data_IF_462481103342
#
_entry.id   IF_462481103342
#
_cell.length_a   1.000
_cell.length_b   1.000
_cell.length_c   1.000
_cell.angle_alpha   90.00
_cell.angle_beta   90.00
_cell.angle_gamma   90.00
#
_symmetry.space_group_name_H-M   'P 1'
#
loop_
_entity.id
_entity.type
_entity.pdbx_description
1 polymer ?
#
# COMPACT_ATOMS: atom_id res chain seq x y z
N UNK A 1 7.18 10.17 9.73
CA UNK A 1 5.68 9.60 10.03
C UNK A 1 4.82 9.78 8.32
N UNK A 2 5.27 10.78 7.97
CA UNK A 2 4.39 11.29 6.57
C UNK A 2 4.69 10.35 5.34
N UNK A 3 6.11 9.65 5.24
CA UNK A 3 6.51 9.08 4.37
C UNK A 3 6.07 7.35 3.96
N UNK A 4 6.21 6.94 5.47
CA UNK A 4 5.46 5.25 5.45
C UNK A 4 3.99 5.41 5.47
N UNK A 5 3.40 6.19 5.94
CA UNK A 5 1.90 6.44 6.05
C UNK A 5 1.56 6.67 4.55
N UNK A 6 1.97 7.40 3.51
CA UNK A 6 2.10 7.82 2.27
C UNK A 6 1.99 6.68 1.37
N UNK A 7 3.19 5.66 1.91
CA UNK A 7 3.84 4.65 1.27
C UNK A 7 2.60 3.73 1.25
N UNK A 8 2.72 3.84 2.67
CA UNK A 8 1.18 2.48 2.96
C UNK A 8 0.06 2.72 2.21
N UNK A 9 -0.80 3.70 2.11
CA UNK A 9 -1.87 4.10 1.14
C UNK A 9 -1.22 4.07 -0.12
N UNK A 10 -0.37 4.03 -0.68
CA UNK A 10 -0.07 3.78 -2.43
C UNK A 10 -0.02 2.29 -2.52
N UNK A 11 0.34 1.62 -1.69
CA UNK A 11 0.22 -0.02 -1.93
C UNK A 11 -0.96 -0.33 -1.53
N UNK A 12 -1.93 0.09 -0.92
CA UNK A 12 -3.16 0.03 -0.69
C UNK A 12 -4.21 0.16 -1.74
N UNK A 13 -3.95 1.12 -2.56
CA UNK A 13 -4.86 1.85 -3.47
C UNK A 13 -4.11 0.80 -4.74
N UNK A 14 -2.69 0.86 -5.20
CA UNK A 14 -2.37 -0.19 -5.99
C UNK A 14 -3.08 -1.99 -5.82
N UNK A 15 -3.21 -2.20 -4.81
CA UNK A 15 -3.67 -3.44 -4.61
C UNK A 15 -5.03 -3.48 -4.89
N UNK A 16 -5.92 -2.89 -4.81
CA UNK A 16 -7.25 -2.80 -4.78
C UNK A 16 -7.31 -2.26 -6.62
N UNK A 17 -6.38 -1.73 -7.50
CA UNK A 17 -6.60 -1.32 -8.79
C UNK A 17 -5.60 -2.53 -9.27
N UNK A 18 -5.05 -3.01 -9.06
CA UNK A 18 -4.22 -4.43 -9.65
C UNK A 18 -5.35 -5.52 -9.51
N UNK A 19 -6.15 -5.75 -8.25
CA UNK A 19 -7.39 -6.41 -7.97
C UNK A 19 -8.42 -6.38 -8.83
N UNK A 20 -9.14 -4.84 -9.68
CA UNK A 20 -9.99 -4.54 -10.70
C UNK A 20 -9.72 -4.87 -11.92
N UNK A 21 -7.83 -4.55 -12.38
CA UNK A 21 -7.54 -4.96 -13.27
C UNK A 21 -7.85 -6.47 -13.84
N UNK A 22 -7.46 -7.12 -12.31
CA UNK A 22 -7.68 -8.82 -12.82
C UNK A 22 -8.70 -8.90 -12.83
N UNK A 23 -10.12 -8.32 -12.47
CA UNK A 23 -11.12 -8.76 -12.64
C UNK A 23 -11.82 -8.52 -13.86
N UNK A 24 -11.68 -7.25 -14.33
CA UNK A 24 -11.78 -6.84 -16.00
C UNK A 24 -11.15 -7.69 -16.62
N UNK A 25 -9.44 -7.91 -16.84
CA UNK A 25 -9.30 -9.27 -17.30
C UNK A 25 -10.35 -10.26 -17.66
N UNK A 26 -10.38 -11.04 -16.54
CA UNK A 26 -11.07 -12.43 -16.34
C UNK A 26 -12.76 -12.08 -16.76
N UNK A 27 -13.35 -10.83 -16.74
CA UNK A 27 -14.49 -11.26 -17.59
C UNK A 27 -14.11 -10.38 -19.04
N UNK A 28 -13.05 -10.07 -19.11
CA UNK A 28 -12.91 -9.56 -20.45
C UNK A 28 -12.74 -10.96 -21.46
N UNK A 29 -11.50 -11.89 -20.97
CA UNK A 29 -11.52 -13.16 -21.33
C UNK A 29 -12.17 -14.24 -21.50
N UNK A 30 -13.20 -14.02 -20.16
CA UNK A 30 -15.07 -15.29 -20.64
C UNK A 30 -15.73 -14.35 -21.68
N UNK A 31 -15.83 -13.20 -21.77
CA UNK A 31 -16.36 -12.51 -22.85
C UNK A 31 -16.24 -13.07 -24.23
N UNK A 32 -14.89 -12.86 -24.44
CA UNK A 32 -14.39 -13.12 -25.81
C UNK A 32 -14.19 -14.86 -26.16
N UNK A 33 -14.05 -15.82 -24.88
CA UNK A 33 -14.31 -16.84 -25.56
C UNK A 33 -16.01 -17.36 -25.86
N UNK A 34 -16.87 -16.77 -25.22
CA UNK A 34 -18.50 -16.94 -25.15
C UNK A 34 -18.48 -16.47 -26.44
N UNK A 35 -17.76 -15.43 -26.75
CA UNK A 35 -18.15 -14.67 -28.11
C UNK A 35 -17.48 -15.90 -29.75
N UNK A 36 -16.46 -15.97 -29.17
CA UNK A 36 -15.93 -16.87 -30.14
C UNK A 36 -16.59 -18.18 -30.68
N UNK A 37 -17.01 -18.78 -30.00
CA UNK A 37 -18.06 -20.68 -29.56
C UNK A 37 -19.15 -19.74 -30.33
N UNK A 38 -20.07 -18.71 -29.91
CA UNK A 38 -20.96 -18.28 -30.86
C UNK A 38 -21.10 -18.11 -32.49
N UNK A 39 -19.73 -17.17 -32.49
CA UNK A 39 -19.50 -17.24 -34.02
C UNK A 39 -19.37 -18.36 -34.78
N UNK A 40 -18.10 -19.21 -33.90
CA UNK A 40 -17.96 -20.77 -34.59
C UNK A 40 -19.14 -21.45 -34.76
N UNK A 41 -19.87 -21.88 -33.54
CA UNK A 41 -21.47 -21.94 -33.52
C UNK A 41 -21.94 -21.85 -34.79
N UNK A 42 -22.16 -20.77 -35.18
CA UNK A 42 -23.21 -20.26 -35.57
C UNK A 42 -22.34 -20.73 -37.67
N UNK A 43 -21.05 -20.29 -37.71
CA UNK A 43 -20.62 -20.62 -38.33
C UNK A 43 -20.89 -22.41 -39.15
N UNK A 44 -20.94 -23.08 -38.19
CA UNK A 44 -20.85 -24.26 -38.15
C UNK A 44 -21.95 -24.92 -38.54
N UNK A 45 -23.03 -24.08 -38.28
CA UNK A 45 -24.63 -24.61 -38.41
C UNK A 45 -25.17 -24.10 -39.97
N UNK A 46 -24.19 -22.80 -40.58
CA UNK A 46 -24.35 -22.86 -42.04
C UNK A 46 -24.03 -23.75 -42.99
N UNK A 47 -23.07 -24.32 -42.87
CA UNK A 47 -21.73 -25.36 -43.67
C UNK A 47 -23.10 -26.78 -43.02
N UNK A 48 -22.99 -27.02 -41.69
CA UNK A 48 -24.58 -28.25 -41.46
C UNK A 48 -26.07 -27.90 -42.15
N UNK A 49 -26.40 -27.21 -42.55
CA UNK A 49 -27.64 -26.55 -43.56
C UNK A 49 -27.17 -26.93 -44.69
N UNK A 50 -25.95 -26.51 -45.38
CA UNK A 50 -26.26 -26.44 -46.40
C UNK A 50 -25.36 -27.83 -47.20
N UNK A 51 -24.77 -28.85 -45.98
CA UNK A 51 -24.87 -29.76 -46.30
C UNK A 51 -25.84 -31.21 -46.20
N UNK A 52 -26.42 -30.61 -45.15
CA UNK A 52 -28.17 -31.28 -45.50
C UNK A 52 -28.96 -31.12 -46.24
N UNK A 53 -28.96 -30.01 -46.98
CA UNK A 53 -29.59 -29.75 -48.54
C UNK A 53 -29.07 -30.82 -49.35
N UNK A 54 -27.29 -30.73 -50.05
CA UNK A 54 -26.44 -31.77 -50.55
C UNK A 54 -27.46 -32.87 -50.30
N UNK A 55 -27.44 -33.26 -49.18
CA UNK A 55 -28.13 -35.27 -48.90
C UNK A 55 -29.12 -35.04 -49.52
N UNK A 56 -30.03 -33.76 -49.20
CA UNK A 56 -31.52 -34.13 -49.34
C UNK A 56 -32.03 -34.18 -50.93
N UNK A 57 -31.17 -33.29 -51.18
CA UNK A 57 -30.94 -33.24 -53.03
C UNK A 57 -30.60 -34.35 -54.08
N UNK A 58 -29.44 -35.14 -53.28
CA UNK A 58 -28.95 -36.26 -53.31
C UNK A 58 -29.89 -37.66 -53.61
N UNK A 59 -30.49 -37.57 -52.23
CA UNK A 59 -31.35 -38.59 -51.77
C UNK A 59 -32.56 -38.13 -51.58
N UNK A 60 -33.77 -38.28 -52.10
CA UNK A 60 -34.62 -37.26 -52.15
C UNK A 60 -35.93 -38.11 -50.89
N UNK A 61 -35.59 -39.33 -50.82
CA UNK A 61 -36.56 -40.03 -49.72
C UNK A 61 -35.72 -39.90 -48.43
N UNK A 62 -35.00 -38.75 -48.54
CA UNK A 62 -34.21 -38.52 -47.00
C UNK A 62 -34.81 -38.04 -45.81
N UNK A 63 -34.47 -37.91 -44.58
CA UNK A 63 -35.58 -37.22 -43.47
C UNK A 63 -34.97 -35.72 -43.71
N UNK A 64 -35.76 -35.09 -43.14
CA UNK A 64 -35.41 -33.46 -43.11
C UNK A 64 -34.98 -32.81 -41.65
N UNK A 65 -34.94 -34.37 -40.74
CA UNK A 65 -35.16 -34.04 -39.62
C UNK A 65 -33.45 -33.15 -39.08
N UNK A 66 -32.43 -33.58 -39.21
CA UNK A 66 -31.24 -33.03 -39.16
C UNK A 66 -31.40 -31.42 -40.07
N UNK A 67 -31.76 -31.33 -41.26
CA UNK A 67 -31.94 -29.70 -41.85
C UNK A 67 -32.38 -28.91 -40.58
N UNK A 68 -33.70 -29.41 -40.15
CA UNK A 68 -34.72 -28.11 -39.45
C UNK A 68 -34.57 -28.29 -38.22
N UNK A 69 -33.42 -29.59 -37.76
CA UNK A 69 -32.72 -29.35 -36.11
C UNK A 69 -31.39 -28.20 -36.43
N UNK A 70 -30.58 -28.70 -37.74
CA UNK A 70 -29.42 -27.25 -37.52
C UNK A 70 -29.81 -25.80 -38.07
N UNK A 71 -31.29 -25.76 -38.48
CA UNK A 71 -32.34 -24.34 -38.93
C UNK A 71 -32.43 -23.80 -37.20
N UNK A 72 -33.30 -24.60 -36.89
CA UNK A 72 -33.26 -24.19 -35.21
C UNK A 72 -32.41 -24.05 -34.42
N UNK A 73 -31.37 -24.62 -34.47
CA UNK A 73 -30.30 -24.72 -33.69
C UNK A 73 -29.71 -23.20 -34.47
N UNK A 74 -29.73 -22.49 -35.00
CA UNK A 74 -29.17 -21.44 -35.69
C UNK A 74 -30.16 -19.97 -35.26
N UNK A 75 -31.22 -20.42 -35.50
CA UNK A 75 -32.62 -19.45 -34.99
C UNK A 75 -32.09 -19.35 -33.05
N UNK A 76 -32.57 -20.35 -33.04
CA UNK A 76 -32.24 -20.23 -31.16
C UNK A 76 -30.92 -19.59 -30.51
N UNK A 77 -30.19 -19.48 -30.90
CA UNK A 77 -28.34 -18.84 -30.91
C UNK A 77 -29.03 -17.28 -31.45
N UNK A 78 -29.70 -17.31 -32.53
CA UNK A 78 -29.75 -15.86 -32.88
C UNK A 78 -30.52 -14.87 -31.88
N UNK A 79 -31.37 -15.54 -31.62
CA UNK A 79 -32.75 -15.09 -30.74
C UNK A 79 -32.12 -14.96 -29.50
N UNK A 80 -31.57 -15.91 -28.49
CA UNK A 80 -31.20 -15.84 -27.24
C UNK A 80 -30.45 -14.82 -27.46
N UNK A 81 -29.78 -13.94 -27.23
CA UNK A 81 -28.70 -13.56 -27.16
C UNK A 81 -28.26 -12.27 -28.49
N UNK A 82 -29.19 -11.44 -27.82
CA UNK A 82 -29.22 -9.82 -28.38
C UNK A 82 -27.28 -10.40 -28.92
N UNK A 83 -27.21 -9.65 -30.06
CA UNK A 83 -25.67 -9.99 -30.30
C UNK A 83 -24.52 -9.34 -29.61
N UNK A 84 -23.83 -9.33 -29.10
CA UNK A 84 -23.66 -8.74 -27.68
C UNK A 84 -22.43 -7.44 -28.35
N UNK A 85 -22.72 -6.98 -29.11
CA UNK A 85 -21.69 -6.33 -30.49
C UNK A 85 -21.91 -4.41 -30.25
N UNK A 86 -22.78 -4.16 -30.15
CA UNK A 86 -23.20 -3.08 -29.75
C UNK A 86 -22.79 -2.05 -28.41
N UNK A 87 -22.35 -2.58 -27.51
CA UNK A 87 -21.86 -1.96 -26.15
C UNK A 87 -20.33 -1.73 -25.88
N UNK A 88 -19.49 -2.86 -26.89
CA UNK A 88 -18.68 -3.02 -26.75
C UNK A 88 -17.55 -3.45 -27.88
N UNK A 89 -17.67 -3.46 -29.37
CA UNK A 89 -16.94 -3.53 -30.71
C UNK A 89 -16.58 -2.35 -31.04
N UNK A 90 -15.82 -2.13 -32.01
CA UNK A 90 -15.14 -1.29 -32.74
C UNK A 90 -15.98 -1.30 -34.15
N UNK A 91 -15.96 -0.06 -34.57
CA UNK A 91 -17.40 0.40 -35.37
C UNK A 91 -17.32 -0.41 -36.72
N UNK A 92 -16.18 -1.21 -37.16
CA UNK A 92 -15.42 -2.46 -38.16
C UNK A 92 -16.32 -3.98 -37.68
N UNK A 93 -15.99 -3.99 -36.15
CA UNK A 93 -16.41 -5.23 -35.92
C UNK A 93 -18.47 -5.30 -36.23
N UNK A 94 -18.93 -3.73 -35.42
CA UNK A 94 -20.40 -3.58 -35.60
C UNK A 94 -20.93 -3.71 -37.59
N UNK A 95 -20.23 -2.93 -38.45
CA UNK A 95 -20.84 -3.16 -39.90
C UNK A 95 -20.64 -4.60 -39.99
N UNK A 96 -19.26 -5.14 -40.10
CA UNK A 96 -19.19 -6.65 -40.16
C UNK A 96 -20.37 -7.61 -39.95
N UNK A 97 -20.91 -7.66 -38.71
CA UNK A 97 -22.21 -7.95 -38.22
C UNK A 97 -22.74 -7.85 -38.79
N UNK A 98 -23.74 -6.51 -39.00
CA UNK A 98 -24.73 -6.35 -40.10
C UNK A 98 -24.66 -6.55 -41.52
N UNK A 99 -23.43 -7.20 -41.95
CA UNK A 99 -23.21 -7.63 -42.79
C UNK A 99 -23.20 -9.13 -43.19
N UNK A 100 -22.94 -10.12 -42.03
CA UNK A 100 -23.27 -11.14 -41.99
C UNK A 100 -24.50 -11.90 -41.57
N UNK A 101 -25.73 -10.97 -41.04
CA UNK A 101 -26.88 -10.94 -39.94
C UNK A 101 -27.68 -10.67 -41.79
N UNK A 102 -27.06 -9.89 -42.91
CA UNK A 102 -28.33 -9.43 -44.15
C UNK A 102 -27.33 -11.10 -45.33
N UNK A 103 -26.59 -11.53 -45.20
CA UNK A 103 -25.78 -12.60 -45.71
C UNK A 103 -26.71 -13.96 -45.13
N UNK A 104 -27.21 -13.77 -43.71
CA UNK A 104 -28.29 -15.15 -43.33
C UNK A 104 -28.93 -15.06 -43.51
N UNK A 105 -29.95 -13.98 -43.69
CA UNK A 105 -31.18 -13.94 -44.29
C UNK A 105 -31.58 -13.76 -45.98
N UNK A 106 -30.50 -14.03 -46.35
CA UNK A 106 -30.20 -13.56 -48.21
C UNK A 106 -30.01 -15.65 -48.19
N UNK A 107 -29.83 -16.10 -47.61
CA UNK A 107 -28.91 -17.81 -47.63
C UNK A 107 -30.37 -18.48 -46.64
N UNK A 108 -31.21 -17.99 -45.76
CA UNK A 108 -31.92 -18.15 -45.13
C UNK A 108 -33.15 -18.21 -45.95
N UNK A 109 -33.39 -17.40 -46.69
CA UNK A 109 -34.54 -17.35 -47.63
C UNK A 109 -34.27 -18.61 -49.23
N UNK A 110 -32.90 -18.71 -49.28
CA UNK A 110 -32.78 -19.66 -50.48
C UNK A 110 -32.86 -21.03 -49.86
N UNK A 111 -32.39 -21.35 -48.58
CA UNK A 111 -33.09 -22.35 -47.91
C UNK A 111 -34.82 -22.88 -47.52
N UNK A 112 -35.19 -22.17 -47.50
CA UNK A 112 -37.00 -22.06 -47.12
C UNK A 112 -37.29 -22.66 -48.53
N UNK A 113 -36.84 -21.48 -49.63
CA UNK A 113 -37.64 -21.78 -51.26
C UNK A 113 -37.16 -22.94 -51.44
N UNK A 114 -35.95 -24.15 -51.44
CA UNK A 114 -35.23 -25.24 -51.23
C UNK A 114 -36.35 -26.09 -51.46
N UNK A 115 -36.59 -25.85 -49.66
CA UNK A 115 -37.45 -26.64 -48.79
C UNK A 115 -38.87 -26.94 -49.07
N UNK A 116 -39.24 -25.48 -49.94
CA UNK A 116 -40.99 -26.07 -50.26
C UNK A 116 -40.89 -26.51 -52.10
N UNK A 117 -40.30 -26.06 -52.62
CA UNK A 117 -39.64 -26.94 -54.23
C UNK A 117 -39.20 -27.99 -54.16
N UNK A 118 -38.46 -29.13 -52.81
CA UNK A 118 -38.07 -30.34 -52.79
C UNK A 118 -39.30 -31.24 -52.13
N UNK A 119 -40.34 -30.84 -52.04
CA UNK A 119 -41.27 -31.30 -51.80
C UNK A 119 -42.90 -31.45 -52.57
N UNK A 120 -42.40 -31.34 -53.95
CA UNK A 120 -43.51 -30.60 -54.88
C UNK A 120 -42.77 -31.69 -56.20
N UNK A 121 -43.07 -32.86 -55.92
CA UNK A 121 -42.06 -33.67 -57.44
C UNK A 121 -42.96 -33.25 -58.80
N UNK A 122 -41.85 -32.22 -60.04
CA UNK A 122 -42.48 -32.68 -61.45
C UNK A 122 -41.30 -32.76 -62.09
N UNK A 123 -41.45 -33.67 -63.30
CA UNK A 123 -40.14 -33.75 -64.37
C UNK A 123 -39.11 -32.77 -64.28
N UNK A 124 -39.75 -31.38 -64.45
CA UNK A 124 -39.20 -30.22 -64.18
C UNK A 124 -38.23 -29.39 -63.26
N UNK A 125 -38.56 -29.90 -62.34
CA UNK A 125 -38.38 -29.98 -61.20
C UNK A 125 -36.21 -29.99 -60.86
N UNK A 126 -35.67 -30.86 -61.64
CA UNK A 126 -34.09 -31.15 -61.21
C UNK A 126 -33.45 -29.96 -61.34
N UNK A 127 -34.17 -29.74 -62.86
CA UNK A 127 -33.10 -28.14 -63.11
C UNK A 127 -33.17 -27.33 -61.92
N UNK A 128 -34.22 -27.04 -61.63
CA UNK A 128 -34.55 -25.92 -60.57
C UNK A 128 -33.99 -26.18 -59.56
N UNK A 129 -33.99 -27.00 -58.78
CA UNK A 129 -33.32 -27.50 -57.45
C UNK A 129 -32.19 -27.87 -57.41
N UNK A 130 -31.19 -27.97 -59.12
CA UNK A 130 -29.63 -28.07 -58.83
C UNK A 130 -29.10 -26.99 -58.94
N UNK A 131 -29.95 -25.71 -59.47
CA UNK A 131 -29.79 -24.38 -59.86
C UNK A 131 -29.65 -23.71 -58.22
N UNK A 132 -31.00 -24.37 -56.94
CA UNK A 132 -30.97 -24.05 -56.00
C UNK A 132 -30.15 -24.48 -55.29
N UNK A 133 -29.63 -25.61 -54.65
CA UNK A 133 -28.48 -26.41 -54.34
C UNK A 133 -27.34 -25.46 -54.68
N UNK A 134 -26.77 -24.89 -55.70
CA UNK A 134 -25.71 -24.46 -56.21
C UNK A 134 -25.87 -22.89 -55.65
N UNK A 135 -26.93 -22.50 -55.94
CA UNK A 135 -27.01 -20.88 -55.15
C UNK A 135 -26.63 -20.80 -53.57
N UNK A 136 -27.58 -21.71 -52.99
CA UNK A 136 -26.80 -22.22 -51.73
C UNK A 136 -25.55 -22.62 -50.98
N UNK A 137 -24.85 -23.62 -51.92
CA UNK A 137 -23.43 -23.86 -52.24
C UNK A 137 -22.66 -22.33 -51.97
N UNK A 138 -22.40 -20.98 -52.83
CA UNK A 138 -21.88 -19.99 -52.82
C UNK A 138 -22.59 -19.42 -52.16
N UNK A 139 -23.85 -19.30 -52.05
CA UNK A 139 -24.16 -18.26 -50.31
C UNK A 139 -23.51 -18.62 -48.87
N UNK A 140 -23.57 -19.99 -48.74
CA UNK A 140 -22.89 -20.45 -47.63
C UNK A 140 -21.45 -20.36 -47.46
N UNK A 141 -20.61 -20.20 -48.75
CA UNK A 141 -19.06 -20.13 -49.09
C UNK A 141 -19.20 -18.48 -48.62
N UNK A 142 -19.89 -17.98 -48.80
CA UNK A 142 -19.95 -16.10 -48.77
C UNK A 142 -19.67 -16.12 -46.82
N UNK A 143 -21.11 -16.52 -46.50
CA UNK A 143 -21.02 -16.99 -45.10
C UNK A 143 -19.87 -17.06 -44.43
N UNK A 144 -19.52 -18.10 -44.83
CA UNK A 144 -18.58 -19.06 -43.77
C UNK A 144 -17.04 -18.03 -43.93
N UNK A 145 -16.69 -17.29 -45.61
CA UNK A 145 -15.77 -16.43 -45.26
C UNK A 145 -15.47 -15.27 -44.74
N UNK A 146 -17.15 -14.33 -44.66
CA UNK A 146 -17.12 -13.31 -43.15
C UNK A 146 -17.37 -13.85 -42.24
N UNK A 147 -17.44 -14.97 -41.61
CA UNK A 147 -17.57 -15.24 -40.08
C UNK A 147 -16.26 -15.36 -40.24
N UNK A 148 -15.26 -15.97 -40.74
CA UNK A 148 -13.79 -16.12 -40.41
C UNK A 148 -13.55 -14.98 -40.14
N UNK A 149 -13.62 -13.84 -41.36
CA UNK A 149 -13.28 -12.81 -41.22
C UNK A 149 -13.01 -11.84 -39.94
N UNK A 150 -14.56 -11.95 -39.54
CA UNK A 150 -14.78 -11.55 -38.54
C UNK A 150 -14.49 -12.19 -37.13
N UNK A 151 -13.98 -13.28 -37.09
CA UNK A 151 -13.49 -13.92 -36.27
C UNK A 151 -11.74 -13.41 -35.88
N UNK A 152 -11.29 -13.29 -36.82
CA UNK A 152 -9.54 -12.64 -37.01
C UNK A 152 -9.73 -11.32 -36.68
N UNK A 153 -10.61 -10.75 -37.01
CA UNK A 153 -10.63 -9.33 -36.71
C UNK A 153 -10.94 -8.64 -34.73
N UNK A 154 -11.88 -9.91 -34.58
CA UNK A 154 -12.57 -10.04 -33.45
C UNK A 154 -10.87 -10.35 -32.41
N UNK A 155 -10.35 -11.40 -32.71
CA UNK A 155 -9.07 -11.93 -32.14
C UNK A 155 -7.44 -11.31 -32.31
N UNK A 156 -7.81 -10.92 -33.19
CA UNK A 156 -6.46 -9.01 -33.23
C UNK A 156 -6.81 -7.90 -32.43
N UNK A 157 -8.00 -7.38 -32.10
CA UNK A 157 -8.56 -6.47 -31.81
C UNK A 157 -8.53 -7.11 -29.88
N UNK A 158 -9.16 -8.14 -29.71
CA UNK A 158 -8.78 -8.52 -28.42
C UNK A 158 -7.37 -8.78 -28.44
N UNK A 159 -6.51 -9.43 -28.91
CA UNK A 159 -5.11 -9.68 -28.55
C UNK A 159 -4.60 -8.59 -28.05
N UNK A 160 -4.20 -7.23 -28.93
CA UNK A 160 -4.11 -5.66 -28.75
C UNK A 160 -4.41 -5.59 -27.12
N UNK A 161 -5.69 -5.42 -27.13
CA UNK A 161 -6.26 -5.23 -25.71
C UNK A 161 -5.99 -6.03 -24.19
N UNK A 162 -5.54 -7.19 -24.77
CA UNK A 162 -5.44 -7.57 -23.81
C UNK A 162 -3.23 -7.46 -23.58
N UNK A 163 -3.18 -7.59 -24.62
CA UNK A 163 -1.25 -7.33 -24.17
C UNK A 163 -1.42 -6.18 -23.21
N UNK A 164 -1.79 -5.04 -24.11
CA UNK A 164 -1.58 -3.85 -23.20
C UNK A 164 -2.14 -3.99 -21.67
N UNK A 165 -3.35 -5.06 -21.50
CA UNK A 165 -4.17 -4.72 -19.98
C UNK A 165 -3.13 -5.58 -19.26
N UNK A 166 -2.35 -6.94 -19.58
CA UNK A 166 -1.42 -8.04 -19.20
C UNK A 166 -0.35 -6.97 -18.65
N UNK A 167 0.16 -6.18 -19.81
CA UNK A 167 1.76 -5.52 -19.92
C UNK A 167 1.67 -4.58 -18.91
N UNK A 168 0.48 -4.13 -18.56
CA UNK A 168 0.23 -2.70 -17.61
C UNK A 168 -0.07 -3.39 -16.00
N UNK A 169 -0.58 -4.66 -15.87
CA UNK A 169 -0.75 -5.36 -14.74
C UNK A 169 0.80 -6.14 -14.30
N UNK A 170 1.45 -6.51 -15.32
CA UNK A 170 2.74 -6.88 -14.40
C UNK A 170 3.51 -5.46 -14.32
N UNK A 171 3.64 -4.20 -15.07
CA UNK A 171 3.94 -3.23 -14.49
C UNK A 171 4.08 -2.91 -12.99
N UNK A 172 2.60 -3.00 -12.47
CA UNK A 172 2.29 -2.13 -11.59
C UNK A 172 2.62 -3.17 -10.54
N UNK A 173 2.52 -4.84 -10.91
CA UNK A 173 2.86 -5.47 -9.49
C UNK A 173 4.49 -5.34 -9.41
N UNK A 174 5.26 -5.07 -10.62
CA UNK A 174 6.69 -4.79 -10.18
C UNK A 174 6.58 -3.90 -9.18
N UNK A 175 6.27 -2.30 -9.69
CA UNK A 175 6.21 -1.17 -8.94
C UNK A 175 5.63 -1.46 -7.45
N UNK A 176 4.77 -2.85 -6.97
CA UNK A 176 4.68 -3.13 -5.84
C UNK A 176 5.36 -3.80 -5.40
N UNK A 177 5.83 -4.58 -5.76
CA UNK A 177 7.19 -5.15 -4.90
C UNK A 177 8.50 -4.33 -4.90
N UNK A 178 8.99 -3.56 -5.50
CA UNK A 178 9.75 -2.33 -5.17
C UNK A 178 9.02 -1.64 -3.64
N UNK A 179 8.03 -1.15 -3.87
CA UNK A 179 7.20 -0.52 -3.31
C UNK A 179 7.64 -1.40 -1.83
N UNK A 180 7.16 -2.37 -1.49
CA UNK A 180 7.11 -3.05 -0.10
C UNK A 180 8.33 -3.51 0.38
N UNK A 181 9.52 -3.87 -0.67
CA UNK A 181 11.03 -3.91 -0.16
C UNK A 181 11.18 -2.81 0.23
N UNK A 182 11.04 -1.13 -0.08
CA UNK A 182 11.25 0.03 0.21
C UNK A 182 10.53 0.08 2.21
N UNK A 183 9.30 -0.30 1.88
CA UNK A 183 8.77 -0.58 3.14
C UNK A 183 9.39 -0.95 4.00
N UNK A 184 10.10 -2.35 3.65
CA UNK A 184 10.36 -3.33 4.89
C UNK A 184 12.03 -2.52 5.23
N UNK A 185 12.80 -2.07 4.49
CA UNK A 185 13.69 -0.79 4.74
C UNK A 185 13.44 -0.15 5.70
N UNK A 186 12.60 1.01 5.67
CA UNK A 186 12.05 1.87 7.06
C UNK A 186 11.82 0.76 7.78
N UNK A 187 10.90 0.04 8.15
CA UNK A 187 10.53 -0.88 9.17
C UNK A 187 11.81 -1.09 9.69
N UNK A 188 12.62 -1.41 9.41
CA UNK A 188 13.79 -2.45 10.17
C UNK A 188 14.87 -0.85 10.41
N UNK A 189 14.83 0.35 9.86
CA UNK A 189 15.45 1.54 10.58
C UNK A 189 14.43 1.56 11.61
N UNK A 190 13.50 2.26 11.45
CA UNK A 190 12.51 2.17 12.96
C UNK A 190 12.50 1.20 14.05
N UNK A 191 12.74 -0.16 13.32
CA UNK A 191 12.46 -0.56 14.80
C UNK A 191 14.14 -0.47 15.17
N UNK A 192 15.40 -0.93 15.01
CA UNK A 192 16.52 -0.39 15.29
C UNK A 192 16.87 1.13 15.89
N UNK A 193 16.03 1.80 15.34
CA UNK A 193 15.75 2.86 16.46
C UNK A 193 14.93 2.87 17.43
N UNK A 194 14.21 2.25 17.29
CA UNK A 194 12.96 2.25 18.88
C UNK A 194 13.91 1.13 20.16
N UNK A 195 14.63 -0.04 19.62
CA UNK A 195 15.41 -1.05 20.59
C UNK A 195 16.25 -0.26 20.88
N UNK A 196 17.47 0.90 20.15
CA UNK A 196 18.27 1.72 20.98
C UNK A 196 17.74 2.67 21.88
N UNK A 197 16.80 3.71 21.53
CA UNK A 197 15.77 4.53 22.07
C UNK A 197 15.77 3.78 23.42
N UNK A 198 15.12 2.56 23.89
CA UNK A 198 14.54 2.26 24.61
C UNK A 198 15.60 1.39 25.74
N UNK A 199 16.59 0.79 24.68
CA UNK A 199 17.96 0.40 25.82
C UNK A 199 18.78 1.80 26.38
N UNK A 200 18.78 2.70 25.30
CA UNK A 200 19.74 4.10 26.45
C UNK A 200 18.68 4.95 27.29
N UNK A 201 16.88 3.90 27.12
CA UNK A 201 16.15 5.12 28.18
C UNK A 201 15.92 4.27 29.56
N UNK A 202 16.09 2.65 29.11
CA UNK A 202 16.07 1.86 30.22
C UNK A 202 17.70 2.12 30.87
N UNK A 203 18.44 2.02 30.44
CA UNK A 203 20.04 2.50 31.13
C UNK A 203 20.03 3.76 31.91
N UNK A 204 19.57 4.93 31.25
CA UNK A 204 19.45 6.05 32.06
C UNK A 204 18.39 5.77 33.44
N UNK A 205 17.44 5.10 32.91
CA UNK A 205 16.26 4.57 34.35
C UNK A 205 16.75 3.87 34.97
N UNK A 206 17.73 2.69 34.64
CA UNK A 206 18.06 1.64 36.02
C UNK A 206 19.39 1.50 36.31
N UNK A 207 20.42 2.81 35.85
CA UNK A 207 21.89 2.68 35.98
C UNK A 207 21.60 3.85 37.10
N UNK A 208 21.86 3.32 38.72
CA UNK A 208 22.01 4.48 39.64
C UNK A 208 22.89 5.88 39.55
N UNK A 209 23.35 5.90 38.47
CA UNK A 209 24.23 6.75 37.98
C UNK A 209 23.84 7.85 36.69
N UNK A 210 23.98 8.95 37.22
CA UNK A 210 23.15 10.13 35.96
C UNK A 210 24.27 10.72 35.38
N UNK A 211 25.89 10.03 35.61
CA UNK A 211 26.84 10.84 35.02
C UNK A 211 26.80 10.86 33.79
N UNK A 212 27.93 11.43 32.78
CA UNK A 212 28.08 11.36 31.33
C UNK A 212 27.02 10.72 30.49
N UNK A 213 25.85 10.62 30.24
CA UNK A 213 24.80 10.67 30.06
C UNK A 213 24.85 10.11 28.09
N UNK A 214 25.30 9.24 27.99
CA UNK A 214 25.28 9.14 26.34
C UNK A 214 24.70 9.56 25.27
N UNK A 215 24.64 10.08 24.14
CA UNK A 215 23.71 10.42 23.45
C UNK A 215 23.50 9.56 22.59
N UNK A 216 22.57 9.10 21.60
CA UNK A 216 22.31 7.95 20.57
C UNK A 216 23.02 7.91 19.38
N UNK A 217 24.07 7.57 19.32
CA UNK A 217 24.79 7.67 18.04
C UNK A 217 24.26 6.60 16.54
N UNK A 218 23.52 7.49 15.81
CA UNK A 218 23.42 6.38 14.43
C UNK A 218 24.04 7.53 13.43
N UNK A 219 24.22 6.75 12.21
CA UNK A 219 25.04 7.33 11.25
C UNK A 219 23.98 7.91 10.06
N UNK A 220 22.79 6.95 9.63
CA UNK A 220 21.97 7.25 8.84
C UNK A 220 20.61 7.26 9.52
N UNK A 221 19.75 8.11 8.81
CA UNK A 221 18.09 7.79 9.63
C UNK A 221 17.48 8.88 8.51
N UNK A 222 16.39 8.35 8.41
CA UNK A 222 15.52 9.47 7.76
C UNK A 222 15.22 10.40 8.66
N UNK A 223 14.97 11.46 8.39
CA UNK A 223 14.46 12.99 8.60
C UNK A 223 13.39 13.03 9.98
N UNK A 224 12.48 11.98 10.11
CA UNK A 224 12.09 11.90 11.52
C UNK A 224 12.88 10.83 12.32
N UNK A 225 13.51 9.95 12.22
CA UNK A 225 14.45 9.60 12.90
C UNK A 225 15.47 10.31 13.63
N UNK A 226 16.10 10.97 12.72
CA UNK A 226 16.88 12.27 13.10
C UNK A 226 16.27 13.37 14.07
N UNK A 227 14.68 14.02 14.17
CA UNK A 227 14.44 14.79 14.72
C UNK A 227 14.17 14.07 16.29
N UNK A 228 13.70 12.42 16.04
CA UNK A 228 13.51 11.80 17.19
C UNK A 228 14.41 11.70 18.26
N UNK A 229 15.77 11.40 17.50
CA UNK A 229 17.42 11.44 18.33
C UNK A 229 18.28 12.70 18.30
N UNK A 230 17.79 14.07 17.97
CA UNK A 230 18.17 14.97 18.38
C UNK A 230 17.23 15.60 19.21
N UNK A 231 15.78 15.40 19.61
CA UNK A 231 15.80 15.95 20.92
C UNK A 231 15.51 14.99 22.07
N UNK A 232 16.08 13.62 21.89
CA UNK A 232 16.01 12.84 22.93
C UNK A 232 18.05 13.36 22.98
N UNK A 233 18.85 13.58 22.05
CA UNK A 233 19.98 13.65 22.61
C UNK A 233 20.04 15.48 23.34
N UNK A 234 19.36 16.43 23.06
CA UNK A 234 19.57 17.45 23.50
C UNK A 234 18.84 17.21 25.13
N UNK A 235 17.48 16.57 25.03
CA UNK A 235 17.38 16.14 27.22
C UNK A 235 18.59 15.79 27.59
N UNK A 236 19.40 14.56 27.06
CA UNK A 236 20.18 14.20 27.58
C UNK A 236 21.45 15.00 27.71
N UNK A 237 21.59 15.96 27.17
CA UNK A 237 22.70 17.30 27.45
C UNK A 237 21.86 17.84 28.24
N UNK A 238 20.57 18.28 28.08
CA UNK A 238 20.02 19.40 29.37
C UNK A 238 20.28 18.46 30.94
N UNK A 239 20.15 17.68 31.07
CA UNK A 239 20.26 16.72 32.24
C UNK A 239 21.64 16.85 32.50
N UNK A 240 22.67 16.22 32.06
CA UNK A 240 24.12 16.77 32.21
C UNK A 240 24.48 18.28 32.28
N UNK A 241 24.43 19.00 31.46
CA UNK A 241 24.76 20.28 31.89
C UNK A 241 23.60 20.80 33.80
N UNK A 242 22.50 20.47 33.55
CA UNK A 242 21.88 20.39 34.50
C UNK A 242 22.54 19.68 36.01
N UNK A 243 22.96 18.91 35.66
CA UNK A 243 23.69 18.28 37.05
C UNK A 243 25.45 18.57 37.38
N UNK A 244 26.11 19.62 36.25
CA UNK A 244 26.95 20.37 35.92
C UNK A 244 26.75 21.12 36.94
N UNK A 245 25.91 22.20 36.47
CA UNK A 245 25.34 23.27 36.87
C UNK A 245 25.43 23.25 38.73
N UNK A 246 24.68 21.96 38.95
CA UNK A 246 23.87 22.27 40.04
C UNK A 246 25.34 21.96 40.86
N UNK A 247 26.12 20.56 40.55
CA UNK A 247 27.29 20.50 41.32
C UNK A 247 28.42 21.42 41.82
N UNK A 248 28.51 22.25 40.81
CA UNK A 248 29.49 23.47 40.57
C UNK A 248 28.85 24.98 41.57
N UNK A 249 27.24 25.09 41.66
CA UNK A 249 26.72 26.08 42.38
C UNK A 249 26.79 25.30 43.82
N UNK A 250 26.30 24.01 44.19
CA UNK A 250 26.48 23.95 45.49
C UNK A 250 28.15 23.60 46.06
N UNK A 251 29.01 23.44 45.11
CA UNK A 251 30.48 23.58 45.50
C UNK A 251 30.92 25.74 45.96
N UNK A 252 30.41 26.18 45.00
CA UNK A 252 30.25 27.55 45.41
C UNK A 252 29.34 27.92 46.61
N UNK A 253 28.59 27.47 46.66
CA UNK A 253 27.99 27.51 47.86
C UNK A 253 28.31 27.61 49.31
N UNK A 254 28.97 26.36 49.27
CA UNK A 254 29.59 25.56 50.36
C UNK A 254 30.93 26.83 50.59
N UNK A 255 31.91 27.22 49.65
CA UNK A 255 32.48 27.73 49.59
C UNK A 255 32.63 29.49 50.60
N UNK A 256 31.24 30.12 49.61
CA UNK A 256 30.50 30.84 50.08
C UNK A 256 30.14 31.14 52.18
N UNK A 257 29.50 30.20 52.27
CA UNK A 257 29.37 29.93 53.55
C UNK A 257 30.60 29.85 54.67
N UNK A 258 31.89 29.33 54.06
CA UNK A 258 33.24 29.10 54.99
C UNK A 258 33.30 30.64 54.98
N UNK A 259 33.13 31.77 54.16
CA UNK A 259 33.34 32.74 54.19
C UNK A 259 32.94 33.93 55.01
N UNK A 260 31.78 33.22 54.99
CA UNK A 260 30.88 34.15 56.12
C UNK A 260 30.70 33.90 57.17
N UNK A 261 31.09 32.37 57.50
CA UNK A 261 31.64 32.08 58.73
C UNK A 261 32.54 32.62 59.55
N UNK A 262 34.01 32.94 58.37
CA UNK A 262 34.78 33.77 59.08
C UNK A 262 35.11 34.44 59.71
N UNK A 263 33.99 35.47 58.45
CA UNK A 263 33.74 37.37 58.70
C UNK A 263 32.92 37.12 60.27
N UNK A 264 31.76 36.28 60.62
CA UNK A 264 31.30 36.55 61.86
C UNK A 264 31.68 35.92 62.85
N UNK A 265 33.31 35.31 62.94
CA UNK A 265 33.74 34.55 63.74
C UNK A 265 35.18 35.56 64.04
N UNK A 266 35.74 36.42 63.22
CA UNK A 266 36.70 37.69 63.30
C UNK A 266 35.65 38.82 64.08
N UNK A 267 34.16 39.28 63.53
CA UNK A 267 34.18 39.76 63.99
C UNK A 267 33.64 39.78 65.66
N UNK A 268 32.48 38.53 66.21
CA UNK A 268 32.93 37.84 67.58
C UNK A 268 34.20 38.18 68.06
N UNK A 269 35.50 38.00 67.33
CA UNK A 269 36.77 38.03 67.83
C UNK A 269 37.31 39.52 68.18
N UNK A 270 36.94 40.13 67.35
CA UNK A 270 36.67 41.70 67.64
C UNK A 270 35.95 42.62 68.83
N UNK A 271 34.65 41.83 68.79
CA UNK A 271 33.69 42.52 70.11
C UNK A 271 34.44 41.90 71.09
N UNK A 272 35.04 40.59 71.37
CA UNK A 272 35.16 39.97 72.26
C UNK A 272 36.48 41.27 73.00
N UNK A 273 37.60 41.00 72.28
CA UNK A 273 39.03 42.13 72.32
C UNK A 273 38.41 43.67 72.82
N UNK A 274 37.42 44.17 72.24
CA UNK A 274 36.89 45.56 72.63
C UNK A 274 36.07 45.83 73.60
N UNK A 275 35.61 44.47 74.37
CA UNK A 275 34.76 44.37 75.95
C UNK A 275 36.03 44.64 76.80
N UNK A 276 37.37 44.17 76.12
CA UNK A 276 38.39 44.45 77.42
C UNK A 276 38.35 45.56 77.95
N UNK A 277 38.06 45.87 79.07
CA UNK A 277 37.33 47.17 80.59
C UNK A 277 36.73 48.17 80.39
N UNK A 278 35.71 48.55 81.47
CA UNK A 278 34.66 48.64 81.98
C UNK A 278 33.23 48.47 80.77
N UNK A 279 32.07 48.11 82.02
CA UNK A 279 30.54 47.78 81.78
C UNK A 279 30.14 46.81 80.83
N UNK A 280 29.56 45.37 81.03
CA UNK A 280 29.12 44.69 80.44
C UNK A 280 27.90 45.72 80.15
N UNK A 281 27.30 45.77 78.20
CA UNK A 281 26.51 46.57 78.02
C UNK A 281 26.10 45.52 77.26
N UNK A 282 24.50 45.33 77.80
CA UNK A 282 23.19 44.47 77.51
C UNK A 282 23.01 44.69 76.01
N UNK A 283 23.46 45.68 75.07
CA UNK A 283 23.07 45.42 73.78
C UNK A 283 24.15 44.82 73.19
N UNK A 284 25.58 44.84 73.09
CA UNK A 284 26.71 44.17 72.96
C UNK A 284 26.24 42.84 73.52
N UNK A 285 26.05 42.38 74.33
CA UNK A 285 25.60 40.81 74.33
C UNK A 285 24.63 40.86 74.08
N UNK A 286 23.66 41.25 73.53
CA UNK A 286 22.46 40.80 72.90
C UNK A 286 22.92 40.73 71.00
N UNK A 287 23.76 41.55 70.71
CA UNK A 287 24.40 40.96 69.35
C UNK A 287 25.29 40.13 69.07
N UNK A 288 25.73 39.85 70.29
CA UNK A 288 27.06 38.47 70.14
C UNK A 288 25.93 37.41 70.29
N UNK A 289 24.71 36.98 71.31
CA UNK A 289 23.85 36.05 71.06
C UNK A 289 23.18 36.15 69.87
N UNK A 290 22.77 37.02 68.90
CA UNK A 290 22.47 37.35 67.55
C UNK A 290 23.39 36.50 66.98
N UNK A 291 25.01 36.89 66.72
CA UNK A 291 25.94 36.48 66.07
C UNK A 291 26.15 35.17 66.69
N UNK A 292 25.99 34.14 67.62
CA UNK A 292 25.75 32.93 68.07
C UNK A 292 24.90 32.43 67.07
N UNK A 293 23.70 32.50 67.27
CA UNK A 293 22.85 32.45 66.23
C UNK A 293 23.07 32.46 65.02
N UNK A 294 23.29 32.86 64.21
CA UNK A 294 23.66 32.90 63.02
C UNK A 294 24.76 32.51 62.80
N UNK A 295 25.80 32.03 63.43
CA UNK A 295 26.95 30.63 63.60
C UNK A 295 26.32 29.39 63.58
N UNK A 296 25.41 29.36 64.07
CA UNK A 296 24.59 27.90 64.55
C UNK A 296 24.05 27.75 63.28
N UNK A 297 22.77 28.87 62.76
CA UNK A 297 22.38 28.29 61.60
C UNK A 297 23.00 28.58 60.37
N UNK A 298 24.14 29.52 60.24
CA UNK A 298 24.70 28.45 59.10
C UNK A 298 25.35 27.29 59.23
N UNK A 299 26.35 26.95 60.27
CA UNK A 299 26.43 26.16 60.33
C UNK A 299 25.62 24.82 60.17
N UNK A 300 24.62 24.79 60.46
CA UNK A 300 23.43 23.78 60.07
C UNK A 300 23.48 23.71 58.68
N UNK A 301 23.16 25.07 57.80
CA UNK A 301 22.83 25.01 56.58
C UNK A 301 24.16 24.52 55.68
N UNK A 302 25.41 24.57 55.96
CA UNK A 302 26.31 24.06 55.63
C UNK A 302 26.64 22.57 55.67
N UNK A 303 26.29 21.71 56.91
CA UNK A 303 26.06 20.70 57.22
C UNK A 303 24.81 20.15 56.14
N UNK A 304 23.91 20.52 55.49
CA UNK A 304 22.54 20.46 55.04
C UNK A 304 23.21 20.18 53.49
N UNK A 305 24.32 21.34 53.20
CA UNK A 305 24.53 21.49 51.66
C UNK A 305 25.76 20.24 51.26
N UNK A 306 26.65 19.90 52.54
CA UNK A 306 27.13 18.79 52.52
C UNK A 306 26.73 17.36 52.07
N UNK A 307 25.39 17.46 52.78
CA UNK A 307 24.90 16.04 52.60
C UNK A 307 23.94 15.90 51.42
N UNK A 308 23.41 17.17 50.74
CA UNK A 308 23.09 17.24 49.37
C UNK A 308 24.62 17.13 48.22
N UNK A 309 25.43 17.32 48.85
CA UNK A 309 26.40 17.65 47.98
C UNK A 309 26.91 15.91 48.01
N UNK A 310 26.79 15.53 48.98
CA UNK A 310 26.53 13.76 48.96
C UNK A 310 26.00 13.15 48.46
N UNK A 311 24.45 13.74 48.70
CA UNK A 311 23.53 12.65 48.13
C UNK A 311 23.64 12.77 46.28
N UNK A 312 23.64 13.73 46.12
CA UNK A 312 24.00 14.19 44.82
C UNK A 312 25.26 13.12 43.87
N UNK A 313 26.49 13.52 44.68
CA UNK A 313 28.05 12.77 44.28
C UNK A 313 27.40 11.11 44.31
N UNK A 314 26.33 10.57 45.17
CA UNK A 314 26.08 9.03 45.54
C UNK A 314 25.33 9.00 44.40
N UNK A 315 24.45 9.50 43.88
CA UNK A 315 23.86 9.30 42.55
C UNK A 315 24.92 9.96 41.39
N UNK A 316 25.94 10.08 41.54
CA UNK A 316 26.85 9.95 40.44
C UNK A 316 27.55 8.98 40.13
N UNK A 317 28.48 8.47 41.30
CA UNK A 317 29.23 7.64 41.88
C UNK A 317 29.04 6.25 41.99
N UNK A 318 27.54 5.52 42.24
CA UNK A 318 27.39 4.45 42.58
C UNK A 318 27.53 3.71 41.54
N UNK A 319 28.03 3.57 40.52
CA UNK A 319 28.52 2.72 39.75
C UNK A 319 29.84 1.58 40.13
N UNK A 320 30.35 1.99 40.82
CA UNK A 320 32.24 1.16 41.00
C UNK A 320 31.80 0.04 42.07
N UNK A 321 30.79 -0.29 42.33
CA UNK A 321 30.44 -1.90 43.08
C UNK A 321 29.47 -2.54 42.61
N UNK A 322 29.42 -3.36 41.32
CA UNK A 322 28.65 -4.75 40.81
C UNK A 322 29.30 -4.96 39.47
N UNK A 323 30.63 -4.85 39.65
CA UNK A 323 31.32 -5.93 38.85
C UNK A 323 31.26 -7.74 39.21
#
# INVERSE_FOLDING_TARGET
MTNIKVVGILIFILSITLALLSSQISKQNSFNNDFLDLLNSQKAFTQDIAKNIFFVYRYRDSSTKELDKSIKAFVKNMENREFPIEQKGSLEITQKTRKITKLWNEFYLLVQNFRDKAKTTSPYSTILLEKMVNDIYHANIKLVMEFDELIKMHKTEYEKNFHSSKSLQYTLFLILVVLLVYLFTQLKELISFIQKFLSTSKKIITNSSIKDLEPIKMKNESKEILQARNNFNLLVEKINSSIENSSHSIEHSFGSLYQVESNITDLLELIYTMQGTHSIDKELTKREDALIDSLEELTTSAKRLEDLKKDLNSLISSSILKS
#
